data_IF_889451211545
#
_entry.id   IF_889451211545
#
_cell.length_a   1.000
_cell.length_b   1.000
_cell.length_c   1.000
_cell.angle_alpha   90.00
_cell.angle_beta   90.00
_cell.angle_gamma   90.00
#
_symmetry.space_group_name_H-M   'P 1'
#
loop_
_entity.id
_entity.type
_entity.pdbx_description
1 polymer ?
#
# COMPACT_ATOMS: atom_id res chain seq x y z
N UNK A 1 3.67 26.38 -19.51
CA UNK A 1 4.85 26.51 -18.98
C UNK A 1 5.37 25.01 -19.61
N UNK A 2 6.03 24.98 -20.32
CA UNK A 2 6.69 23.06 -20.42
C UNK A 2 7.65 22.73 -19.49
N UNK A 3 7.48 21.47 -18.75
CA UNK A 3 8.53 20.72 -17.99
C UNK A 3 9.52 20.60 -18.96
N UNK A 4 10.64 20.72 -18.48
CA UNK A 4 11.89 20.09 -19.28
C UNK A 4 12.11 19.04 -19.64
N UNK A 5 11.92 18.12 -20.71
CA UNK A 5 11.95 16.98 -21.38
C UNK A 5 13.11 15.97 -20.55
N UNK A 6 14.28 16.85 -20.75
CA UNK A 6 15.78 16.26 -20.29
C UNK A 6 15.80 15.46 -18.68
N UNK A 7 14.86 16.31 -17.59
CA UNK A 7 14.84 15.46 -16.36
C UNK A 7 13.94 14.44 -16.79
N UNK A 8 12.74 14.47 -17.33
CA UNK A 8 11.91 13.14 -17.35
C UNK A 8 13.09 12.35 -17.76
N UNK A 9 13.94 12.71 -18.85
CA UNK A 9 14.59 11.06 -19.39
C UNK A 9 15.77 10.81 -18.28
N UNK A 10 16.54 11.87 -17.31
CA UNK A 10 17.11 11.40 -16.38
C UNK A 10 16.66 10.26 -15.61
N UNK A 11 14.88 10.40 -15.30
CA UNK A 11 14.77 9.65 -14.41
C UNK A 11 14.35 8.62 -14.95
N UNK A 12 13.96 8.53 -16.18
CA UNK A 12 13.79 6.96 -16.82
C UNK A 12 15.45 6.53 -16.79
N UNK A 13 16.52 6.94 -16.87
CA UNK A 13 17.60 6.45 -17.24
C UNK A 13 18.22 6.01 -16.07
N UNK A 14 17.79 6.63 -14.59
CA UNK A 14 18.55 6.06 -13.22
C UNK A 14 17.43 4.84 -12.81
N UNK A 15 16.73 4.51 -13.51
CA UNK A 15 15.88 3.01 -13.13
C UNK A 15 16.10 1.73 -13.85
N UNK A 16 17.47 2.13 -14.95
CA UNK A 16 17.72 0.95 -15.56
C UNK A 16 19.18 0.58 -14.82
N UNK A 17 19.68 1.46 -13.85
CA UNK A 17 21.35 0.76 -13.47
C UNK A 17 21.34 1.34 -11.96
N UNK A 18 21.01 -0.12 -11.00
CA UNK A 18 21.12 -0.30 -9.77
C UNK A 18 20.80 -1.71 -9.40
N UNK A 19 21.23 -2.40 -9.55
CA UNK A 19 20.44 -3.86 -9.09
C UNK A 19 21.96 -4.13 -8.24
N UNK A 20 21.59 -3.07 -6.58
CA UNK A 20 22.07 -4.02 -5.08
C UNK A 20 20.75 -4.48 -4.67
N UNK A 21 21.25 -5.98 -3.98
CA UNK A 21 19.78 -7.15 -3.59
C UNK A 21 19.72 -6.67 -2.12
N UNK A 22 19.25 -5.84 -1.87
CA UNK A 22 18.39 -5.30 -0.75
C UNK A 22 17.27 -5.90 -0.85
N UNK A 23 17.43 -7.32 -0.80
CA UNK A 23 15.54 -7.95 -0.31
C UNK A 23 15.48 -7.08 1.07
N UNK A 24 13.89 -6.67 0.97
CA UNK A 24 13.19 -6.45 1.68
C UNK A 24 13.00 -7.36 3.16
N UNK A 25 14.28 -7.20 4.44
CA UNK A 25 13.72 -7.78 6.05
C UNK A 25 12.78 -7.42 6.54
N UNK A 26 11.69 -8.91 6.82
CA UNK A 26 10.73 -8.43 7.33
C UNK A 26 11.53 -8.08 8.70
N UNK A 27 10.68 -6.71 9.33
CA UNK A 27 11.01 -6.33 10.82
C UNK A 27 10.59 -7.79 11.64
N UNK A 28 11.35 -8.07 12.83
CA UNK A 28 10.24 -8.69 13.72
C UNK A 28 9.16 -8.69 14.36
N UNK A 29 8.22 -9.78 14.88
CA UNK A 29 7.50 -9.34 15.21
C UNK A 29 6.63 -8.57 16.42
N UNK A 30 7.76 -8.50 17.09
CA UNK A 30 7.85 -7.76 18.68
C UNK A 30 7.63 -6.29 18.15
N UNK A 31 7.79 -5.52 16.67
CA UNK A 31 7.52 -4.13 16.51
C UNK A 31 5.91 -3.94 16.48
N UNK A 32 5.14 -5.08 16.31
CA UNK A 32 3.39 -4.53 16.13
C UNK A 32 2.93 -4.44 18.15
N UNK A 33 3.97 -5.47 18.91
CA UNK A 33 3.72 -5.11 20.37
C UNK A 33 3.86 -3.54 20.58
N UNK A 34 4.64 -3.25 20.52
CA UNK A 34 5.64 -1.88 20.71
C UNK A 34 4.58 -0.84 20.35
N UNK A 35 4.14 -0.83 18.99
CA UNK A 35 3.01 -0.18 18.14
C UNK A 35 1.28 0.15 19.26
N UNK A 36 1.07 -1.45 19.22
CA UNK A 36 -0.37 -1.70 20.23
C UNK A 36 0.10 -0.79 21.64
N UNK A 37 0.90 -1.10 22.39
CA UNK A 37 1.33 -0.69 23.95
C UNK A 37 1.64 1.14 23.66
N UNK A 38 2.31 1.56 22.64
CA UNK A 38 2.50 3.06 22.17
C UNK A 38 0.53 3.43 21.85
N UNK A 39 0.18 2.91 21.13
CA UNK A 39 -0.90 3.46 21.07
C UNK A 39 -2.57 3.57 22.24
N UNK A 40 -2.55 2.72 22.90
CA UNK A 40 -3.23 2.58 24.51
C UNK A 40 -3.03 3.49 25.14
N UNK A 41 -1.53 4.28 25.26
CA UNK A 41 -1.50 5.26 26.44
C UNK A 41 -1.52 6.84 25.60
N UNK A 42 -1.95 6.83 24.51
CA UNK A 42 -1.22 7.94 23.35
C UNK A 42 -3.43 8.15 22.86
N UNK A 43 -3.49 9.47 23.47
CA UNK A 43 -4.35 10.15 23.14
C UNK A 43 -4.20 10.99 21.80
N UNK A 44 -3.92 9.95 20.81
CA UNK A 44 -3.50 10.69 19.14
C UNK A 44 -4.91 10.77 19.24
N UNK A 45 -5.55 11.77 18.44
CA UNK A 45 -6.66 11.85 17.10
C UNK A 45 -6.83 11.41 15.91
N UNK A 46 -7.16 10.40 15.06
CA UNK A 46 -7.04 10.48 13.95
C UNK A 46 -6.23 11.74 13.21
N UNK A 47 -5.41 11.64 12.15
CA UNK A 47 -4.66 13.00 11.55
C UNK A 47 -5.50 13.19 10.32
N UNK A 48 -5.61 14.66 9.87
CA UNK A 48 -5.62 15.10 8.67
C UNK A 48 -6.99 16.13 8.91
N UNK A 49 -7.31 16.29 7.64
CA UNK A 49 -8.29 18.03 7.54
C UNK A 49 -9.82 17.31 7.08
N UNK A 50 -10.18 18.48 7.94
CA UNK A 50 -11.91 18.58 8.02
C UNK A 50 -12.37 18.74 6.29
N UNK A 51 -11.84 19.49 5.78
CA UNK A 51 -12.30 19.65 4.41
C UNK A 51 -11.16 20.44 3.51
N UNK A 52 -11.30 20.02 1.99
CA UNK A 52 -10.23 19.86 1.37
C UNK A 52 -10.01 21.41 0.89
N UNK A 53 -10.07 22.67 1.43
CA UNK A 53 -9.62 23.47 1.09
C UNK A 53 -8.71 23.82 2.80
N UNK A 54 -8.56 22.99 3.57
CA UNK A 54 -7.92 23.28 4.73
C UNK A 54 -6.58 22.32 4.51
N UNK A 55 -6.83 21.40 3.92
CA UNK A 55 -6.02 20.44 3.12
C UNK A 55 -4.57 21.45 2.05
N UNK A 56 -5.57 21.82 1.27
CA UNK A 56 -5.08 22.91 0.26
C UNK A 56 -4.11 23.88 0.89
N UNK A 57 -4.02 24.24 2.04
CA UNK A 57 -3.27 25.17 3.04
C UNK A 57 -1.91 24.41 3.84
N UNK A 58 -1.79 23.46 3.68
CA UNK A 58 -0.37 22.23 4.38
C UNK A 58 0.91 22.24 3.33
N UNK A 59 1.58 22.43 4.60
CA UNK A 59 2.87 22.26 3.61
C UNK A 59 3.13 21.52 2.43
N UNK A 60 3.81 21.71 1.36
CA UNK A 60 4.18 20.64 0.01
C UNK A 60 4.64 19.66 0.74
N UNK A 61 4.15 18.38 0.07
CA UNK A 61 5.03 16.76 -0.07
C UNK A 61 6.59 16.97 -0.46
N UNK A 62 6.90 16.37 0.55
CA UNK A 62 8.63 16.23 0.83
C UNK A 62 9.13 14.72 0.10
N UNK A 63 8.04 13.99 0.13
CA UNK A 63 8.57 12.37 -0.65
C UNK A 63 7.16 12.04 -1.42
N UNK A 64 7.73 11.53 -2.29
CA UNK A 64 6.82 10.50 -2.98
C UNK A 64 7.46 9.37 -3.11
N UNK A 65 6.52 8.36 -2.83
CA UNK A 65 6.17 6.58 -3.08
C UNK A 65 5.36 5.89 -4.44
N UNK A 66 6.25 5.52 -5.09
CA UNK A 66 6.11 5.42 -6.61
C UNK A 66 6.31 3.47 -6.90
N UNK A 67 5.00 2.31 -7.00
CA UNK A 67 5.34 1.62 -7.14
C UNK A 67 6.10 1.57 -8.54
N UNK A 68 6.91 0.82 -8.35
CA UNK A 68 7.61 0.20 -10.12
C UNK A 68 7.45 -1.12 -10.19
N UNK A 69 6.63 -1.49 -11.33
CA UNK A 69 6.33 -2.67 -11.74
C UNK A 69 7.54 -2.93 -12.67
N UNK A 70 7.57 -4.57 -12.48
CA UNK A 70 8.70 -4.92 -13.38
C UNK A 70 8.51 -6.26 -14.26
N UNK A 71 7.55 -6.66 -14.05
CA UNK A 71 6.74 -7.88 -14.50
C UNK A 71 7.17 -8.04 -15.98
N UNK A 72 6.73 -6.70 -16.79
CA UNK A 72 6.59 -6.86 -18.45
C UNK A 72 8.24 -6.75 -18.77
N UNK A 73 9.29 -5.61 -17.98
CA UNK A 73 10.58 -5.53 -18.35
C UNK A 73 11.27 -6.73 -18.02
N UNK A 74 10.85 -7.88 -17.12
CA UNK A 74 12.14 -8.89 -16.92
C UNK A 74 11.61 -10.22 -17.05
N UNK A 75 10.47 -10.51 -17.83
CA UNK A 75 9.40 -11.58 -18.09
C UNK A 75 9.52 -11.57 -16.88
N UNK A 76 9.16 -11.38 -15.63
CA UNK A 76 8.15 -11.72 -14.07
C UNK A 76 9.34 -12.36 -13.38
N UNK A 77 10.73 -12.66 -13.99
CA UNK A 77 11.61 -12.70 -12.86
C UNK A 77 11.87 -12.22 -11.70
N UNK A 78 11.86 -10.79 -11.82
CA UNK A 78 12.47 -10.01 -10.98
C UNK A 78 11.10 -9.55 -9.91
N UNK A 79 11.47 -9.42 -8.59
CA UNK A 79 10.29 -8.59 -7.79
C UNK A 79 10.03 -7.25 -8.34
N UNK A 80 8.74 -6.48 -7.94
CA UNK A 80 8.53 -4.93 -7.81
C UNK A 80 8.72 -4.49 -6.84
N UNK A 81 8.94 -3.47 -6.74
CA UNK A 81 9.82 -2.44 -5.43
C UNK A 81 8.64 -1.39 -5.20
N UNK A 82 8.87 -0.54 -4.78
CA UNK A 82 8.59 0.86 -3.71
C UNK A 82 9.24 1.65 -3.89
N UNK A 83 9.39 2.37 -4.73
CA UNK A 83 10.71 3.67 -4.90
C UNK A 83 9.75 4.81 -4.26
N UNK A 84 11.25 5.71 -3.37
CA UNK A 84 11.13 6.84 -2.62
C UNK A 84 12.10 7.73 -3.14
N UNK A 85 11.41 8.85 -3.43
CA UNK A 85 11.65 10.01 -4.35
C UNK A 85 11.79 11.04 -3.09
N UNK A 86 13.02 12.06 -3.50
CA UNK A 86 12.92 13.18 -2.67
C UNK A 86 12.09 14.55 -3.45
N UNK A 87 11.06 14.78 -2.54
CA UNK A 87 10.57 16.24 -3.47
C UNK A 87 10.95 17.30 -3.01
N UNK A 88 12.13 17.34 -2.02
CA UNK A 88 12.37 18.84 -0.96
C UNK A 88 13.11 19.59 -1.60
N UNK A 89 12.55 20.78 -2.26
CA UNK A 89 13.78 21.26 -3.51
C UNK A 89 14.88 21.58 -2.70
N UNK A 90 15.30 21.81 -1.00
CA UNK A 90 16.05 22.27 -0.32
C UNK A 90 17.46 21.22 -0.28
N UNK A 91 16.86 19.71 -0.50
CA UNK A 91 17.56 18.84 -0.28
C UNK A 91 18.98 18.57 -1.43
N UNK A 92 19.77 18.35 -1.31
CA UNK A 92 21.11 17.55 -2.14
C UNK A 92 20.30 16.55 -3.05
N UNK A 93 19.41 15.67 -2.74
CA UNK A 93 18.78 14.55 -3.42
C UNK A 93 17.44 14.89 -3.88
N UNK A 94 17.14 16.05 -4.35
CA UNK A 94 16.42 16.82 -4.41
C UNK A 94 15.52 15.95 -6.26
N UNK A 95 14.44 15.47 -6.63
CA UNK A 95 14.20 14.89 -7.62
C UNK A 95 14.76 13.67 -8.00
N UNK A 96 15.23 12.71 -7.20
CA UNK A 96 16.21 10.90 -7.24
C UNK A 96 15.25 10.52 -6.56
N UNK A 97 15.73 9.30 -6.41
CA UNK A 97 15.03 8.06 -5.91
C UNK A 97 16.30 8.37 -5.09
N UNK A 98 15.85 7.71 -3.85
CA UNK A 98 17.00 8.03 -2.31
C UNK A 98 16.30 6.64 -1.72
N UNK A 99 15.50 5.77 -2.42
CA UNK A 99 15.40 4.35 -1.42
C UNK A 99 14.72 3.56 -2.55
N UNK A 100 15.20 1.92 -2.83
CA UNK A 100 14.55 0.78 -3.22
C UNK A 100 13.98 -0.17 -2.23
N UNK A 101 12.87 -0.18 -1.60
CA UNK A 101 12.28 -1.10 -1.07
C UNK A 101 11.72 -2.28 -2.04
N UNK A 102 12.38 -3.23 -2.08
CA UNK A 102 12.13 -4.85 -3.19
C UNK A 102 11.46 -5.65 -2.72
N UNK A 103 9.79 -5.51 -3.22
CA UNK A 103 9.14 -7.06 -2.74
C UNK A 103 9.37 -8.29 -2.83
N UNK A 104 8.90 -9.12 -1.89
CA UNK A 104 9.22 -10.46 -1.51
C UNK A 104 9.60 -11.18 -2.99
N UNK A 105 8.25 -11.08 -3.44
CA UNK A 105 7.65 -12.24 -5.06
C UNK A 105 7.75 -11.77 -5.82
N UNK A 106 8.22 -12.13 -7.16
CA UNK A 106 8.18 -12.03 -8.06
C UNK A 106 6.83 -11.94 -9.22
N UNK A 107 6.85 -11.37 -9.81
CA UNK A 107 5.56 -10.87 -10.66
C UNK A 107 4.10 -10.52 -9.67
N UNK A 108 4.42 -9.98 -8.38
CA UNK A 108 2.84 -9.16 -8.04
C UNK A 108 2.28 -8.59 -8.81
N UNK A 109 2.73 -7.59 -9.65
CA UNK A 109 1.75 -6.20 -10.04
C UNK A 109 1.28 -5.82 -9.24
N UNK A 110 2.52 -4.88 -8.38
CA UNK A 110 1.97 -3.51 -7.50
C UNK A 110 1.62 -2.74 -8.23
N UNK A 111 0.09 -2.67 -7.54
CA UNK A 111 -0.42 -2.03 -9.17
C UNK A 111 -1.07 -0.18 -8.31
N UNK A 112 -2.24 -0.35 -7.48
CA UNK A 112 -2.59 0.89 -7.00
C UNK A 112 -2.13 0.54 -5.10
N UNK A 113 -2.22 1.71 -4.57
CA UNK A 113 -1.56 1.68 -3.21
C UNK A 113 -2.41 2.62 -2.43
N UNK A 114 -2.90 2.36 -1.26
CA UNK A 114 -3.35 3.56 -0.24
C UNK A 114 -2.83 3.63 1.01
N UNK A 115 -3.33 4.67 1.90
CA UNK A 115 -3.20 4.41 3.29
C UNK A 115 -3.91 3.61 3.71
N UNK A 116 -3.11 3.12 5.56
CA UNK A 116 -4.30 2.47 6.57
C UNK A 116 -4.98 3.83 7.03
N UNK A 117 -4.43 5.01 7.60
CA UNK A 117 -5.67 5.97 7.83
C UNK A 117 -5.59 7.40 7.12
N UNK A 118 -6.56 8.00 7.03
CA UNK A 118 -6.42 9.97 6.34
C UNK A 118 -7.41 10.15 7.22
N UNK A 119 -7.97 11.52 6.74
CA UNK A 119 -9.04 12.22 7.01
C UNK A 119 -10.21 11.41 7.62
N UNK A 120 -10.33 10.51 7.03
CA UNK A 120 -11.65 9.67 7.07
C UNK A 120 -11.71 9.55 8.74
N UNK A 121 -10.65 9.64 9.35
CA UNK A 121 -10.44 8.57 10.86
C UNK A 121 -10.38 10.20 11.93
N UNK A 122 -10.63 11.45 11.50
CA UNK A 122 -10.08 13.04 11.76
C UNK A 122 -10.95 13.07 13.27
N UNK A 123 -10.09 13.09 14.18
CA UNK A 123 -10.91 13.74 15.32
C UNK A 123 -11.36 12.32 16.21
N UNK A 124 -10.79 11.20 15.39
CA UNK A 124 -11.53 9.90 16.66
C UNK A 124 -10.61 9.90 17.60
N UNK A 125 -10.88 9.31 18.72
CA UNK A 125 -9.79 8.78 19.99
C UNK A 125 -9.63 7.40 19.42
N UNK A 126 -7.50 7.16 19.32
CA UNK A 126 -7.35 6.12 19.47
C UNK A 126 -7.42 5.71 17.99
N UNK A 127 -6.83 6.30 17.08
CA UNK A 127 -6.90 5.67 15.92
C UNK A 127 -5.63 6.04 15.25
N UNK A 128 -5.26 4.86 14.27
CA UNK A 128 -3.84 5.25 13.52
C UNK A 128 -3.53 6.45 12.56
N UNK A 129 -2.25 6.88 12.72
CA UNK A 129 -1.83 7.96 12.04
C UNK A 129 -1.77 7.32 10.86
N UNK A 130 -1.07 8.24 9.36
CA UNK A 130 -0.69 7.76 8.40
C UNK A 130 0.41 7.03 8.92
N UNK A 131 0.43 5.83 8.51
CA UNK A 131 2.31 4.70 9.06
C UNK A 131 2.30 3.77 8.01
N UNK A 132 1.46 3.27 7.33
CA UNK A 132 1.76 2.09 6.34
C UNK A 132 1.02 2.74 5.11
N UNK A 133 2.03 2.25 3.84
CA UNK A 133 1.09 1.79 2.92
C UNK A 133 0.40 0.60 2.70
N UNK A 134 -0.76 0.67 1.97
CA UNK A 134 -1.48 -0.62 1.63
C UNK A 134 -0.85 -0.85 -0.27
N UNK A 135 -0.19 -2.10 -0.43
CA UNK A 135 0.32 -2.30 -1.43
C UNK A 135 -0.74 -3.66 -1.65
N UNK A 136 -1.43 -3.48 -2.50
CA UNK A 136 -1.59 -5.05 -3.35
C UNK A 136 -0.68 -5.39 -4.56
N UNK A 137 -0.51 -6.51 -4.24
CA UNK A 137 0.01 -7.25 -5.46
C UNK A 137 -1.23 -7.74 -6.27
N UNK A 138 -1.43 -7.39 -7.24
CA UNK A 138 -2.63 -7.90 -7.94
C UNK A 138 -2.74 -9.28 -8.42
N UNK A 139 -1.90 -9.84 -9.02
CA UNK A 139 -1.24 -11.16 -9.43
C UNK A 139 -0.69 -12.27 -8.55
N UNK A 140 -0.01 -11.87 -7.62
CA UNK A 140 0.39 -12.57 -6.90
C UNK A 140 -0.86 -12.95 -5.64
N UNK A 141 -1.82 -12.15 -5.50
CA UNK A 141 -3.05 -11.80 -4.51
C UNK A 141 -2.37 -11.62 -3.10
N UNK A 142 -1.35 -11.17 -2.89
CA UNK A 142 -0.74 -10.62 -1.80
C UNK A 142 -1.00 -8.98 -1.12
N UNK A 143 -1.08 -8.71 -0.20
CA UNK A 143 -0.96 -7.46 0.25
C UNK A 143 -0.07 -7.29 1.36
N UNK A 144 0.61 -6.21 0.94
CA UNK A 144 2.07 -5.72 1.67
C UNK A 144 1.50 -4.37 2.34
N UNK A 145 1.67 -4.16 3.66
CA UNK A 145 2.26 -2.92 4.26
C UNK A 145 3.26 -2.95 4.70
N UNK A 146 3.65 -1.63 3.91
CA UNK A 146 5.03 -1.23 3.92
C UNK A 146 4.74 0.18 5.50
N UNK A 147 5.72 0.41 6.87
CA UNK A 147 6.14 1.15 7.09
C UNK A 147 6.66 1.99 6.90
N UNK A 148 5.93 3.42 6.71
CA UNK A 148 7.01 4.28 6.65
C UNK A 148 6.59 5.59 7.79
N UNK A 149 6.11 5.58 8.90
CA UNK A 149 6.19 5.97 10.13
C UNK A 149 7.39 6.45 10.84
N UNK A 150 8.33 4.61 10.74
CA UNK A 150 8.94 4.53 11.65
C UNK A 150 10.06 5.14 11.00
N UNK A 151 10.54 4.87 9.41
CA UNK A 151 11.37 5.60 8.59
C UNK A 151 11.10 6.06 7.24
N UNK A 152 10.43 7.20 7.33
CA UNK A 152 9.60 7.34 6.05
C UNK A 152 10.53 7.65 4.71
N UNK A 153 12.27 7.84 4.99
CA UNK A 153 13.11 7.92 3.29
C UNK A 153 13.41 6.22 3.21
N UNK A 154 13.66 5.46 3.90
CA UNK A 154 14.16 4.11 3.78
C UNK A 154 12.67 3.07 4.39
N UNK A 155 11.82 3.40 4.21
CA UNK A 155 10.61 2.69 4.34
C UNK A 155 10.82 1.14 4.18
N UNK A 156 10.24 0.60 5.43
CA UNK A 156 10.38 -1.21 5.60
C UNK A 156 9.16 -2.02 5.45
N UNK A 157 9.26 -3.34 5.27
CA UNK A 157 7.87 -4.19 4.74
C UNK A 157 8.03 -4.51 6.22
N UNK A 158 6.52 -4.38 6.41
CA UNK A 158 6.05 -4.56 8.29
C UNK A 158 5.49 -5.47 8.25
N UNK A 159 4.43 -6.10 6.95
CA UNK A 159 3.46 -7.44 7.42
C UNK A 159 3.02 -7.36 5.33
N UNK A 160 2.76 -8.87 5.28
CA UNK A 160 2.28 -9.42 4.66
C UNK A 160 0.86 -9.86 4.64
N UNK A 161 -0.21 -10.09 3.86
CA UNK A 161 -1.32 -10.85 3.96
C UNK A 161 -1.34 -11.90 3.27
N UNK A 162 -0.85 -12.72 2.78
CA UNK A 162 -0.32 -13.85 1.64
C UNK A 162 -1.94 -14.10 1.11
N UNK A 163 -2.00 -14.45 -0.43
CA UNK A 163 -2.67 -14.89 -0.92
C UNK A 163 -3.50 -15.64 -0.97
N UNK A 164 -3.15 -16.86 -0.21
CA UNK A 164 -3.49 -18.46 0.40
C UNK A 164 -4.20 -18.31 1.54
N UNK A 165 -4.33 -17.07 2.65
CA UNK A 165 -4.34 -16.72 3.84
C UNK A 165 -5.95 -15.92 4.00
N UNK A 166 -6.07 -15.49 2.54
CA UNK A 166 -7.23 -14.02 2.09
C UNK A 166 -8.43 -14.87 1.46
N UNK A 167 -7.57 -16.26 0.62
CA UNK A 167 -8.54 -17.41 -0.25
C UNK A 167 -8.98 -18.47 0.31
N UNK A 168 -8.46 -18.70 2.01
CA UNK A 168 -9.08 -19.11 2.95
C UNK A 168 -9.96 -18.69 3.66
N UNK A 169 -9.43 -17.25 4.29
CA UNK A 169 -10.28 -16.73 5.48
C UNK A 169 -12.04 -16.05 4.67
N UNK A 170 -11.98 -15.61 3.34
CA UNK A 170 -12.51 -14.55 3.26
C UNK A 170 -12.72 -15.01 1.30
N UNK A 171 -12.14 -15.88 0.52
CA UNK A 171 -12.22 -16.27 -0.23
C UNK A 171 -12.62 -15.66 -1.82
N UNK A 172 -11.47 -14.94 -1.66
CA UNK A 172 -10.97 -14.14 -2.74
C UNK A 172 -9.47 -13.96 -3.49
N UNK A 173 -9.35 -13.42 -4.55
CA UNK A 173 -8.26 -13.49 -5.43
C UNK A 173 -8.25 -12.05 -5.88
N UNK A 174 -7.03 -10.82 -6.20
CA UNK A 174 -6.32 -10.40 -7.01
C UNK A 174 -6.87 -8.68 -6.51
N UNK A 175 -6.39 -8.75 -5.25
CA UNK A 175 -6.66 -7.27 -4.43
C UNK A 175 -5.96 -6.52 -5.18
N UNK A 176 -7.14 -5.59 -5.56
CA UNK A 176 -6.21 -3.98 -6.14
C UNK A 176 -6.80 -2.58 -5.15
N UNK A 177 -7.91 -1.76 -5.17
CA UNK A 177 -8.27 -0.77 -4.78
C UNK A 177 -7.51 -0.60 -3.79
N UNK A 178 -7.18 0.03 -2.68
CA UNK A 178 -6.82 -0.24 -0.77
C UNK A 178 -7.49 1.54 -0.76
N UNK A 179 -8.20 1.28 0.37
CA UNK A 179 -8.83 2.96 0.80
C UNK A 179 -9.41 2.83 2.41
N UNK A 180 -8.61 3.57 3.43
CA UNK A 180 -9.21 4.18 4.63
C UNK A 180 -10.03 4.46 4.82
N UNK A 181 -10.85 4.22 5.59
CA UNK A 181 -12.26 4.39 6.17
C UNK A 181 -12.02 4.87 7.50
N UNK A 182 -13.69 5.39 7.80
CA UNK A 182 -13.01 6.46 9.46
C UNK A 182 -12.31 5.05 10.41
N UNK A 183 -12.91 3.77 10.45
CA UNK A 183 -12.92 2.62 11.71
C UNK A 183 -12.20 1.57 10.81
N UNK A 184 -11.85 1.36 9.70
CA UNK A 184 -11.34 -0.09 9.12
C UNK A 184 -10.78 0.64 7.55
N UNK A 185 -9.61 -0.78 7.12
CA UNK A 185 -9.45 -0.46 6.17
C UNK A 185 -10.40 -0.94 4.78
N UNK A 186 -10.70 -0.65 3.62
CA UNK A 186 -11.38 -1.14 2.63
C UNK A 186 -10.53 -1.92 1.63
N UNK A 187 -10.39 -2.97 1.05
CA UNK A 187 -10.16 -3.33 -0.17
C UNK A 187 -10.69 -4.11 -1.53
N UNK A 188 -10.83 -4.10 -2.26
CA UNK A 188 -11.21 -4.54 -3.64
C UNK A 188 -10.48 -5.59 -4.33
N UNK A 189 -11.48 -6.65 -4.76
CA UNK A 189 -10.91 -7.84 -4.80
C UNK A 189 -11.50 -7.75 -6.25
N UNK A 190 -11.27 -8.48 -7.43
CA UNK A 190 -11.38 -8.23 -8.61
C UNK A 190 -12.14 -9.95 -9.32
N UNK A 191 -11.97 -11.05 -8.12
CA UNK A 191 -12.47 -12.34 -8.15
C UNK A 191 -11.98 -13.44 -7.47
N UNK A 192 -11.68 -14.52 -7.49
CA UNK A 192 -11.60 -15.26 -6.23
C UNK A 192 -10.63 -16.42 -7.32
N UNK A 193 -10.36 -17.80 -6.13
CA UNK A 193 -9.75 -19.04 -7.26
C UNK A 193 -10.74 -19.82 -7.02
N UNK A 194 -10.89 -20.45 -8.29
CA UNK A 194 -11.51 -21.66 -8.44
C UNK A 194 -10.90 -23.22 -7.66
N UNK A 195 -11.85 -24.54 -8.09
CA UNK A 195 -11.26 -25.56 -7.70
C UNK A 195 -9.53 -25.84 -8.16
N UNK A 196 -9.60 -25.35 -9.29
CA UNK A 196 -8.38 -26.48 -9.61
C UNK A 196 -7.10 -25.18 -9.81
N UNK A 197 -7.20 -24.41 -8.77
CA UNK A 197 -6.02 -23.37 -8.49
C UNK A 197 -6.16 -22.12 -9.54
N UNK A 198 -7.17 -21.90 -10.74
CA UNK A 198 -7.15 -20.88 -11.53
C UNK A 198 -7.59 -19.85 -11.16
N UNK A 199 -8.10 -18.56 -11.84
CA UNK A 199 -8.54 -17.53 -11.17
C UNK A 199 -9.95 -17.25 -12.06
N UNK A 200 -10.79 -17.22 -11.06
CA UNK A 200 -12.46 -16.42 -12.13
C UNK A 200 -13.04 -15.23 -11.22
N UNK A 201 -13.65 -14.79 -12.08
CA UNK A 201 -14.47 -13.58 -11.68
C UNK A 201 -15.94 -13.59 -10.92
N UNK A 202 -16.05 -14.76 -10.50
CA UNK A 202 -16.95 -15.17 -9.75
C UNK A 202 -16.20 -14.67 -8.03
N UNK A 203 -16.61 -14.45 -7.25
CA UNK A 203 -15.88 -13.92 -5.89
C UNK A 203 -15.95 -12.52 -5.71
N UNK A 204 -15.79 -11.93 -6.52
CA UNK A 204 -15.20 -10.59 -6.16
C UNK A 204 -15.86 -9.70 -5.50
N UNK A 205 -15.21 -8.51 -4.58
CA UNK A 205 -15.82 -7.98 -3.80
C UNK A 205 -15.18 -6.94 -3.37
N UNK A 206 -15.08 -6.61 -1.51
CA UNK A 206 -14.49 -6.22 -0.54
C UNK A 206 -14.13 -6.65 0.64
N UNK A 207 -13.20 -6.42 0.96
CA UNK A 207 -12.84 -7.18 2.22
C UNK A 207 -11.97 -6.07 3.15
N UNK A 208 -12.78 -6.04 4.20
CA UNK A 208 -12.34 -5.17 5.78
C UNK A 208 -11.27 -5.86 6.10
N UNK A 209 -10.12 -4.74 6.44
CA UNK A 209 -9.02 -5.53 7.48
C UNK A 209 -8.92 -4.12 8.11
N UNK A 210 -8.37 -4.16 9.81
CA UNK A 210 -8.29 -3.26 11.07
C UNK A 210 -7.31 -2.89 10.67
N UNK A 211 -7.12 -1.87 10.72
CA UNK A 211 -6.13 -0.32 10.61
C UNK A 211 -5.04 -0.59 11.38
N UNK A 212 -5.11 -1.16 12.23
CA UNK A 212 -3.80 -1.05 13.44
C UNK A 212 -3.30 -2.72 13.62
N UNK A 213 -4.25 -3.83 13.82
CA UNK A 213 -3.55 -5.17 13.34
C UNK A 213 -3.19 -5.76 12.03
N UNK A 214 -3.95 -4.83 11.24
CA UNK A 214 -3.40 -5.04 9.74
C UNK A 214 -4.23 -6.83 9.65
N UNK A 215 -4.78 -6.94 10.44
CA UNK A 215 -5.53 -8.37 10.12
C UNK A 215 -7.10 -8.26 9.51
N UNK A 216 -7.61 -9.57 8.97
CA UNK A 216 -8.55 -9.51 7.81
C UNK A 216 -10.00 -9.57 9.11
N UNK A 217 -10.80 -8.97 8.97
CA UNK A 217 -12.14 -8.55 9.45
C UNK A 217 -13.15 -9.59 8.45
N UNK A 218 -13.16 -9.53 7.83
CA UNK A 218 -14.05 -10.62 6.54
C UNK A 218 -14.31 -9.71 5.25
N UNK A 219 -15.58 -9.85 4.79
CA UNK A 219 -16.37 -9.45 3.90
C UNK A 219 -17.29 -8.53 4.30
N UNK A 220 -17.13 -7.16 3.24
CA UNK A 220 -17.78 -5.91 3.79
C UNK A 220 -19.55 -6.28 3.20
N UNK A 221 -19.73 -6.49 1.76
CA UNK A 221 -20.78 -7.12 1.16
C UNK A 221 -21.46 -7.80 1.90
N UNK A 222 -22.43 -8.47 2.19
CA UNK A 222 -23.78 -9.17 2.54
C UNK A 222 -23.52 -10.63 1.47
N UNK A 223 -23.42 -11.76 1.46
CA UNK A 223 -23.36 -12.51 0.84
C UNK A 223 -24.25 -12.95 -0.70
N UNK A 224 -25.46 -11.83 -0.47
CA UNK A 224 -26.68 -11.99 -1.02
C UNK A 224 -26.59 -10.76 -2.32
N UNK A 225 -25.52 -9.86 -1.75
CA UNK A 225 -25.31 -8.50 -1.90
C UNK A 225 -23.64 -7.92 -3.22
N UNK A 226 -23.41 -9.14 -3.02
CA UNK A 226 -22.00 -9.35 -3.73
C UNK A 226 -21.68 -8.58 -5.27
N UNK A 227 -20.73 -7.51 -5.30
CA UNK A 227 -21.07 -7.13 -6.31
C UNK A 227 -20.62 -7.96 -7.48
N UNK A 228 -20.93 -7.98 -9.09
CA UNK A 228 -20.48 -8.44 -10.38
C UNK A 228 -19.26 -8.51 -10.43
N UNK A 229 -18.55 -7.03 -10.24
CA UNK A 229 -17.46 -6.81 -10.62
C UNK A 229 -16.63 -5.86 -9.02
N UNK A 230 -15.22 -6.16 -8.96
CA UNK A 230 -14.67 -5.29 -8.02
C UNK A 230 -13.38 -4.82 -8.31
N UNK A 231 -13.35 -4.21 -9.35
CA UNK A 231 -11.92 -3.76 -9.98
C UNK A 231 -11.89 -2.22 -8.92
N UNK A 232 -12.18 -0.75 -9.20
CA UNK A 232 -12.22 -0.11 -8.44
C UNK A 232 -12.81 0.93 -8.15
N UNK A 233 -13.15 1.27 -6.77
CA UNK A 233 -14.03 2.16 -6.40
C UNK A 233 -13.17 3.35 -5.45
N UNK A 234 -14.10 4.52 -5.32
CA UNK A 234 -14.16 5.56 -4.79
C UNK A 234 -15.42 5.78 -4.12
N UNK A 235 -14.94 6.36 -2.05
CA UNK A 235 -16.07 6.91 -1.55
C UNK A 235 -15.91 7.94 -1.17
#
# INVERSE_FOLDING_TARGET
>A
MSLPSERVKQLISSIGTMCSPNVGTLRSPDATGALAQACCASKTLGSGFGLPLEAMKNEREKLLYIPAVLKACSGGDQPDYLATVDLDPSSATFSQVIHRLQMPEPGDELHHMGWNACASCRGQPGRPVHGFLVAPGVLSGNIYFIDVHSEPKPPCLSKVLHAAELAEKVGVALPHTSHCLPDELLVSFMGSRNGDGGLEAEGAGFVRLDPRTLEVLGRWESADKAPRFGYDFWY
#
